data_IF_866832831693
#
_entry.id   IF_866832831693
#
_cell.length_a   1.000
_cell.length_b   1.000
_cell.length_c   1.000
_cell.angle_alpha   90.00
_cell.angle_beta   90.00
_cell.angle_gamma   90.00
#
_symmetry.space_group_name_H-M   'P 1'
#
loop_
_entity.id
_entity.type
_entity.pdbx_description
1 polymer ?
#
# COMPACT_ATOMS: atom_id res chain seq x y z
N UNK A 1 20.90 4.44 17.83
CA UNK A 1 20.45 4.55 16.41
C UNK A 1 21.07 2.99 16.32
N UNK A 2 20.63 2.21 15.42
CA UNK A 2 20.82 1.10 15.28
C UNK A 2 20.69 1.24 13.12
N UNK A 3 21.68 0.58 12.76
CA UNK A 3 21.68 0.98 10.99
C UNK A 3 21.69 -0.72 11.02
N UNK A 4 21.40 -1.27 9.90
CA UNK A 4 21.50 -2.56 9.41
C UNK A 4 21.94 -2.61 7.57
N UNK A 5 22.54 -2.85 7.15
CA UNK A 5 22.55 -2.99 5.75
C UNK A 5 22.87 -3.68 5.35
N UNK A 6 22.13 -4.46 4.08
CA UNK A 6 22.40 -6.02 3.49
C UNK A 6 22.65 -4.91 2.05
N UNK A 7 23.47 -5.71 1.17
CA UNK A 7 24.23 -5.60 -0.41
C UNK A 7 24.09 -6.53 -1.09
N UNK A 8 23.61 -6.78 -2.18
CA UNK A 8 24.04 -8.53 -2.40
C UNK A 8 23.39 -8.46 -4.17
N UNK A 9 24.34 -8.18 -5.38
CA UNK A 9 23.69 -7.53 -6.28
C UNK A 9 23.02 -6.20 -6.94
N UNK A 10 22.01 -6.45 -6.67
CA UNK A 10 20.78 -5.92 -7.33
C UNK A 10 19.74 -5.57 -6.31
N UNK A 11 20.34 -6.56 -5.36
CA UNK A 11 19.36 -6.23 -3.71
C UNK A 11 20.35 -5.29 -3.24
N UNK A 12 19.49 -4.50 -2.20
CA UNK A 12 20.21 -3.55 -1.31
C UNK A 12 18.96 -3.01 -0.77
N UNK A 13 18.79 -3.68 0.85
CA UNK A 13 18.38 -3.18 1.52
C UNK A 13 18.71 -2.15 3.33
N UNK A 14 18.40 -1.04 3.67
CA UNK A 14 19.20 0.05 4.23
C UNK A 14 17.96 0.08 5.65
N UNK A 15 18.26 -0.27 6.48
CA UNK A 15 17.59 0.13 8.04
C UNK A 15 18.04 0.72 8.80
N UNK A 16 17.72 2.08 8.94
CA UNK A 16 17.75 2.86 10.24
C UNK A 16 16.71 2.89 11.25
N UNK A 17 16.78 2.52 12.62
CA UNK A 17 15.68 3.17 13.43
C UNK A 17 16.93 3.28 14.77
N UNK A 18 15.68 4.09 15.49
CA UNK A 18 16.22 4.50 16.68
C UNK A 18 15.94 3.25 18.14
N UNK A 19 16.60 2.99 18.76
CA UNK A 19 16.72 1.89 19.69
C UNK A 19 17.64 1.25 19.24
N UNK A 20 17.55 -0.29 19.97
CA UNK A 20 17.71 -1.69 19.36
C UNK A 20 17.27 -2.14 18.63
N UNK A 21 17.75 -3.47 18.04
CA UNK A 21 16.84 -4.13 17.04
C UNK A 21 15.79 -5.41 17.88
N UNK A 22 16.00 -5.19 19.28
CA UNK A 22 15.14 -6.15 19.69
C UNK A 22 13.93 -4.80 19.93
N UNK A 23 14.49 -3.75 20.16
CA UNK A 23 13.02 -2.48 20.17
C UNK A 23 12.11 -2.93 18.71
N UNK A 24 13.07 -2.57 17.78
CA UNK A 24 12.17 -2.64 16.28
C UNK A 24 11.65 -3.79 16.30
N UNK A 25 12.09 -4.71 16.54
CA UNK A 25 11.04 -6.01 16.08
C UNK A 25 10.13 -6.15 17.33
N UNK A 26 10.14 -5.43 18.41
CA UNK A 26 9.01 -5.56 19.48
C UNK A 26 8.42 -5.08 18.94
N UNK A 27 8.61 -3.14 18.37
CA UNK A 27 7.14 -2.13 17.82
C UNK A 27 6.62 -2.94 16.67
N UNK A 28 7.18 -3.71 15.71
CA UNK A 28 6.82 -4.42 14.50
C UNK A 28 6.19 -5.28 14.96
N UNK A 29 6.30 -5.84 15.96
CA UNK A 29 5.23 -6.63 16.22
C UNK A 29 4.14 -6.66 17.07
N UNK A 30 4.00 -5.28 17.93
CA UNK A 30 2.91 -4.38 18.61
C UNK A 30 2.35 -4.11 17.16
N UNK A 31 2.68 -3.31 16.26
CA UNK A 31 1.88 -2.98 14.90
C UNK A 31 1.08 -4.30 14.64
N UNK A 32 1.55 -5.55 14.50
CA UNK A 32 0.84 -6.74 13.90
C UNK A 32 -0.23 -6.69 14.47
N UNK A 33 0.22 -7.03 15.48
CA UNK A 33 -0.98 -7.35 16.74
C UNK A 33 -2.09 -6.15 16.60
N UNK A 34 -1.62 -5.43 16.87
CA UNK A 34 -2.90 -3.90 16.79
C UNK A 34 -3.50 -4.13 15.75
N UNK A 35 -3.16 -4.42 14.02
CA UNK A 35 -4.03 -4.12 12.88
C UNK A 35 -4.72 -5.75 12.93
N UNK A 36 -4.07 -6.65 13.39
CA UNK A 36 -4.79 -8.20 14.00
C UNK A 36 -6.00 -7.96 14.99
N UNK A 37 -5.92 -7.19 15.98
CA UNK A 37 -6.79 -6.88 16.70
C UNK A 37 -8.13 -6.04 16.36
N UNK A 38 -7.53 -4.79 15.11
CA UNK A 38 -8.32 -3.71 14.67
C UNK A 38 -9.32 -4.40 13.54
N UNK A 39 -8.81 -5.88 12.55
CA UNK A 39 -9.36 -6.26 12.04
C UNK A 39 -10.33 -7.21 12.50
N UNK A 40 -10.12 -7.76 13.59
CA UNK A 40 -10.59 -9.01 14.48
C UNK A 40 -12.25 -8.13 15.25
N UNK A 41 -12.36 -7.07 15.65
CA UNK A 41 -12.76 -6.46 16.24
C UNK A 41 -13.57 -5.45 15.33
N UNK A 42 -13.17 -5.44 13.87
CA UNK A 42 -13.65 -4.33 13.06
C UNK A 42 -13.79 -2.72 13.14
N UNK A 43 -12.52 -2.31 13.99
CA UNK A 43 -12.32 -1.32 14.16
C UNK A 43 -11.21 -0.70 13.56
N UNK A 44 -11.35 0.73 13.06
CA UNK A 44 -10.15 1.49 12.15
C UNK A 44 -10.10 2.52 13.26
N UNK A 45 -8.41 2.59 13.75
CA UNK A 45 -8.24 3.37 14.14
C UNK A 45 -6.69 3.41 13.91
N UNK A 46 -6.57 4.42 13.63
CA UNK A 46 -5.02 5.40 12.72
C UNK A 46 -4.04 5.40 13.90
N UNK A 47 -4.76 6.76 14.59
CA UNK A 47 -3.95 7.06 16.06
C UNK A 47 -3.63 6.02 16.74
N UNK A 48 -4.09 4.81 16.82
CA UNK A 48 -3.79 3.61 17.54
C UNK A 48 -2.52 2.98 17.23
N UNK A 49 -2.80 2.98 15.92
CA UNK A 49 -1.73 2.21 14.80
C UNK A 49 -0.20 3.62 15.37
N UNK A 50 -0.86 4.40 14.51
CA UNK A 50 0.66 5.36 14.81
C UNK A 50 1.43 5.58 15.93
N UNK A 51 1.10 5.82 17.09
CA UNK A 51 1.05 5.84 18.49
C UNK A 51 2.32 4.28 18.77
N UNK A 52 2.05 3.05 18.23
CA UNK A 52 3.08 2.07 17.92
C UNK A 52 3.80 1.95 16.81
N UNK A 53 4.18 2.76 16.29
CA UNK A 53 5.00 3.20 15.28
C UNK A 53 6.35 3.24 15.57
N UNK A 54 7.65 2.29 15.21
CA UNK A 54 8.56 2.71 15.45
C UNK A 54 9.66 3.77 14.43
N UNK A 55 10.15 4.44 15.43
CA UNK A 55 11.14 5.52 14.93
C UNK A 55 12.28 4.96 14.01
N UNK A 56 11.59 4.52 12.83
CA UNK A 56 12.41 4.17 11.88
C UNK A 56 12.51 4.56 10.24
N UNK A 57 13.44 4.17 9.33
CA UNK A 57 13.16 4.56 7.90
C UNK A 57 13.60 3.00 7.34
N UNK A 58 13.21 2.69 6.01
CA UNK A 58 13.60 1.31 5.33
C UNK A 58 13.39 1.94 4.13
N UNK A 59 15.11 1.54 3.32
CA UNK A 59 15.19 1.64 1.99
C UNK A 59 15.56 0.36 1.26
N UNK A 60 14.86 -0.66 0.42
CA UNK A 60 14.60 -1.26 -0.35
C UNK A 60 14.82 -1.38 -1.69
N UNK A 61 15.31 -1.67 -2.39
CA UNK A 61 15.86 -1.91 -3.89
C UNK A 61 16.32 -3.42 -4.31
N UNK A 62 15.35 -3.49 -5.02
CA UNK A 62 15.68 -4.98 -5.84
C UNK A 62 15.71 -4.76 -7.48
N UNK A 63 16.30 -5.65 -8.48
CA UNK A 63 16.53 -5.68 -9.67
C UNK A 63 15.41 -7.58 -9.73
N UNK A 64 16.12 -7.83 -11.12
CA UNK A 64 15.76 -8.89 -11.26
C UNK A 64 16.94 -10.24 -10.80
N UNK A 65 17.83 -10.19 -10.68
CA UNK A 65 19.34 -10.82 -10.83
C UNK A 65 19.90 -11.23 -9.26
N UNK A 66 18.70 -11.68 -8.58
CA UNK A 66 19.00 -11.81 -7.11
C UNK A 66 18.44 -12.95 -6.38
N UNK A 67 18.70 -13.30 -5.04
CA UNK A 67 18.08 -14.26 -4.20
C UNK A 67 17.28 -14.27 -4.23
N UNK A 68 16.44 -13.28 -3.98
CA UNK A 68 15.10 -12.75 -3.84
C UNK A 68 14.33 -12.92 -4.75
N UNK A 69 14.61 -12.75 -5.44
CA UNK A 69 13.76 -13.34 -6.93
C UNK A 69 13.83 -14.85 -7.25
N UNK A 70 15.00 -15.12 -7.36
CA UNK A 70 14.62 -16.58 -7.33
C UNK A 70 13.96 -16.94 -6.34
N UNK A 71 14.07 -17.21 -4.82
CA UNK A 71 13.25 -17.51 -4.33
C UNK A 71 11.88 -17.32 -3.98
N UNK A 72 11.43 -16.21 -4.65
CA UNK A 72 10.09 -15.77 -4.93
C UNK A 72 9.20 -16.61 -6.17
N UNK A 73 10.41 -17.06 -7.06
CA UNK A 73 10.09 -17.24 -8.34
C UNK A 73 9.32 -18.62 -7.93
N UNK A 74 9.83 -19.80 -6.77
CA UNK A 74 9.35 -20.70 -6.55
C UNK A 74 8.40 -20.95 -5.87
N UNK A 75 7.76 -19.88 -5.84
CA UNK A 75 6.42 -19.61 -5.26
C UNK A 75 5.03 -18.65 -6.32
N UNK A 76 5.39 -18.58 -7.28
CA UNK A 76 5.09 -18.22 -8.61
C UNK A 76 4.95 -16.55 -8.52
N UNK A 77 5.58 -15.77 -7.96
CA UNK A 77 5.93 -14.45 -7.93
C UNK A 77 7.27 -13.91 -8.29
N UNK A 78 7.23 -12.90 -9.09
CA UNK A 78 8.00 -12.43 -10.10
C UNK A 78 7.72 -10.69 -10.19
N UNK A 79 9.36 -10.35 -10.51
CA UNK A 79 9.23 -8.48 -10.41
C UNK A 79 10.57 -8.33 -11.12
N UNK A 80 10.62 -6.90 -12.26
CA UNK A 80 11.72 -7.30 -12.60
C UNK A 80 12.35 -6.14 -11.97
N UNK A 81 11.70 -5.15 -11.10
CA UNK A 81 12.04 -4.05 -10.04
C UNK A 81 11.38 -3.72 -9.08
N UNK A 82 12.08 -3.23 -7.91
CA UNK A 82 10.67 -3.56 -6.73
C UNK A 82 11.82 -2.23 -5.81
N UNK A 83 11.08 -1.23 -5.77
CA UNK A 83 11.34 -0.20 -4.55
C UNK A 83 10.82 0.13 -3.32
N UNK A 84 11.41 0.01 -2.01
CA UNK A 84 10.39 0.37 -1.24
C UNK A 84 11.23 1.83 -0.39
N UNK A 85 10.63 2.81 -0.06
CA UNK A 85 10.87 3.98 1.03
C UNK A 85 10.20 4.13 1.44
N UNK A 86 10.45 3.76 2.95
CA UNK A 86 9.28 4.38 3.98
C UNK A 86 9.86 4.56 5.11
N UNK A 87 9.30 6.27 5.49
CA UNK A 87 9.88 6.40 6.40
C UNK A 87 8.61 6.09 7.81
N UNK A 88 8.94 6.07 9.05
CA UNK A 88 8.07 5.86 10.24
C UNK A 88 8.48 6.79 11.49
N UNK A 89 7.63 7.10 12.52
CA UNK A 89 7.79 7.64 13.72
C UNK A 89 6.38 7.94 14.48
N UNK A 90 6.20 7.51 15.81
CA UNK A 90 5.07 7.82 16.55
C UNK A 90 4.86 9.41 16.60
N UNK A 91 5.39 10.44 16.21
CA UNK A 91 4.81 12.10 16.21
C UNK A 91 4.79 12.06 14.62
N UNK A 92 5.45 12.05 13.68
CA UNK A 92 5.16 12.46 12.50
C UNK A 92 4.20 11.50 11.52
N UNK A 93 3.88 10.06 12.10
CA UNK A 93 2.96 8.86 11.59
C UNK A 93 4.21 8.49 10.67
N UNK A 94 3.52 7.76 9.56
CA UNK A 94 4.10 6.96 7.97
C UNK A 94 4.04 7.74 7.31
N UNK A 95 5.54 7.54 6.20
CA UNK A 95 5.19 8.07 5.19
C UNK A 95 6.00 7.36 4.32
N UNK A 96 5.51 6.89 2.75
CA UNK A 96 6.62 5.91 2.67
C UNK A 96 5.94 5.76 0.76
N UNK A 97 7.23 5.42 -0.56
CA UNK A 97 6.34 4.95 -1.76
C UNK A 97 6.96 3.33 -1.97
N UNK A 98 6.19 3.01 -2.80
CA UNK A 98 6.44 1.16 -3.03
C UNK A 98 6.02 1.51 -4.62
N UNK A 99 7.61 0.91 -5.08
CA UNK A 99 7.30 0.97 -6.74
C UNK A 99 7.57 -0.66 -7.05
N UNK A 100 6.60 -1.27 -8.17
CA UNK A 100 7.41 -2.59 -8.24
C UNK A 100 6.90 -2.45 -10.17
N UNK A 101 7.21 -2.83 -10.78
CA UNK A 101 7.65 -3.02 -12.47
C UNK A 101 7.51 -4.75 -12.88
N UNK A 102 6.70 -5.01 -14.18
CA UNK A 102 7.23 -6.27 -14.25
C UNK A 102 6.32 -7.56 -13.20
N UNK A 103 5.36 -7.58 -11.94
CA UNK A 103 4.52 -7.85 -11.22
C UNK A 103 4.29 -8.99 -11.74
N UNK A 104 4.45 -10.68 -11.23
CA UNK A 104 3.50 -11.60 -11.89
C UNK A 104 3.43 -12.25 -10.74
N UNK A 105 2.10 -12.81 -10.33
CA UNK A 105 1.39 -13.57 -9.22
C UNK A 105 1.20 -14.29 -9.60
N UNK A 106 1.47 -15.91 -9.77
CA UNK A 106 0.78 -17.20 -10.55
C UNK A 106 0.61 -16.54 -12.89
N UNK A 107 -1.01 -16.26 -12.28
CA UNK A 107 -0.93 -15.82 -13.89
C UNK A 107 -1.34 -14.62 -14.20
N UNK A 108 -1.40 -13.89 -13.20
CA UNK A 108 -1.82 -12.28 -12.93
C UNK A 108 -0.21 -11.71 -13.40
N UNK A 109 -0.54 -10.88 -14.33
CA UNK A 109 0.62 -9.77 -14.99
C UNK A 109 0.11 -8.02 -14.87
N UNK A 110 0.96 -7.65 -14.07
CA UNK A 110 1.04 -6.30 -13.75
C UNK A 110 2.51 -5.39 -13.81
N UNK A 111 2.03 -4.64 -15.09
CA UNK A 111 3.30 -3.60 -15.50
C UNK A 111 4.29 -2.79 -14.69
N UNK A 112 2.99 -2.14 -13.82
CA UNK A 112 3.71 -1.32 -12.73
C UNK A 112 2.00 -1.16 -11.69
N UNK A 113 2.83 -1.00 -10.48
CA UNK A 113 2.23 -1.19 -9.52
C UNK A 113 3.12 0.14 -8.52
N UNK A 114 2.22 0.75 -8.01
CA UNK A 114 2.94 1.78 -7.01
C UNK A 114 1.58 2.68 -5.90
N UNK A 115 2.32 2.93 -5.07
CA UNK A 115 1.48 2.99 -3.62
C UNK A 115 2.11 4.10 -3.02
N UNK A 116 1.74 5.33 -2.81
CA UNK A 116 1.93 6.14 -2.03
C UNK A 116 1.13 6.41 -0.44
N UNK A 117 2.04 6.45 0.44
CA UNK A 117 1.45 6.62 1.57
C UNK A 117 2.00 7.62 2.86
N UNK A 118 0.94 8.51 3.16
CA UNK A 118 1.50 10.09 4.18
C UNK A 118 0.60 10.13 5.38
N UNK A 119 0.84 10.31 6.33
CA UNK A 119 0.44 10.39 7.45
C UNK A 119 0.42 12.12 6.90
N UNK A 120 -0.81 12.71 7.51
CA UNK A 120 -1.57 13.79 7.86
C UNK A 120 -2.37 14.38 8.63
N UNK A 121 -1.80 14.97 10.24
CA UNK A 121 -2.15 15.11 10.94
C UNK A 121 -2.80 13.63 11.58
N UNK A 122 -3.91 13.84 12.04
CA UNK A 122 -4.87 11.94 12.00
C UNK A 122 -5.30 11.56 11.02
N UNK A 123 -4.75 11.52 10.08
CA UNK A 123 -5.08 10.73 8.58
C UNK A 123 -3.73 10.49 8.29
N UNK A 124 -4.48 8.98 7.61
CA UNK A 124 -3.31 8.16 6.90
C UNK A 124 -3.91 8.30 5.35
N UNK A 125 -3.11 9.12 4.67
CA UNK A 125 -3.46 9.34 3.16
C UNK A 125 -2.84 8.41 2.45
N UNK A 126 -3.40 7.51 1.13
CA UNK A 126 -3.16 7.01 0.09
C UNK A 126 -3.33 7.01 -0.98
N UNK A 127 -2.71 6.61 -1.93
CA UNK A 127 -2.42 6.63 -3.21
C UNK A 127 -1.75 5.10 -3.91
N UNK A 128 -2.96 4.79 -4.31
CA UNK A 128 -2.35 3.38 -5.11
C UNK A 128 -2.85 3.33 -6.63
N UNK A 129 -1.74 2.87 -7.84
CA UNK A 129 -1.72 2.99 -8.79
C UNK A 129 -1.53 1.78 -9.44
N UNK A 130 -2.30 0.99 -10.59
CA UNK A 130 -1.65 -0.04 -10.95
C UNK A 130 -2.12 0.40 -12.43
N UNK A 131 -1.07 0.04 -13.77
CA UNK A 131 -0.89 0.33 -14.61
C UNK A 131 -0.50 -1.24 -15.67
N UNK A 132 -1.40 -1.49 -16.78
CA UNK A 132 -1.16 -2.08 -17.49
C UNK A 132 -1.14 -1.68 -18.96
N UNK A 133 0.19 -1.29 -19.93
CA UNK A 133 0.33 -0.96 -20.72
C UNK A 133 -0.34 -1.63 -22.22
N UNK A 134 0.00 -1.34 -23.17
CA UNK A 134 -0.23 -2.15 -24.50
C UNK A 134 0.64 -3.46 -24.84
N UNK A 135 1.84 -3.66 -24.20
CA UNK A 135 2.76 -4.53 -24.29
C UNK A 135 2.16 -5.83 -22.94
N UNK A 136 1.30 -5.68 -22.18
CA UNK A 136 0.56 -6.75 -21.37
C UNK A 136 -0.27 -7.49 -22.14
N UNK A 137 0.15 -9.13 -22.32
CA UNK A 137 -0.49 -9.59 -23.37
C UNK A 137 -2.07 -9.54 -22.56
N UNK A 138 -2.99 -9.61 -21.06
CA UNK A 138 -4.24 -9.61 -20.16
C UNK A 138 -4.69 -8.28 -21.13
N UNK A 139 -4.78 -7.14 -20.20
CA UNK A 139 -5.44 -5.98 -20.04
C UNK A 139 -4.92 -4.64 -19.93
N UNK A 140 -4.75 -4.03 -20.86
CA UNK A 140 -4.88 -2.90 -20.98
C UNK A 140 -5.64 -1.87 -20.39
N UNK A 141 -5.33 -1.42 -19.02
CA UNK A 141 -5.79 -0.01 -18.34
C UNK A 141 -5.03 0.50 -17.16
N UNK A 142 -5.73 1.76 -16.59
CA UNK A 142 -5.48 2.35 -15.58
C UNK A 142 -5.99 2.43 -14.71
N UNK A 143 -5.85 1.62 -13.24
CA UNK A 143 -6.78 1.56 -11.94
C UNK A 143 -5.83 2.48 -10.95
N UNK A 144 -6.55 3.55 -10.47
CA UNK A 144 -6.28 4.45 -9.49
C UNK A 144 -7.09 4.28 -8.15
N UNK A 145 -6.66 4.34 -7.05
CA UNK A 145 -7.19 4.10 -5.39
C UNK A 145 -6.66 5.25 -4.83
N UNK A 146 -7.57 6.46 -4.63
CA UNK A 146 -7.24 7.21 -3.54
C UNK A 146 -7.66 7.38 -2.33
N UNK A 147 -7.24 6.89 -1.12
CA UNK A 147 -7.97 7.69 0.12
C UNK A 147 -7.64 7.83 1.46
N UNK A 148 -8.48 7.96 2.30
CA UNK A 148 -7.67 8.28 3.33
C UNK A 148 -8.11 7.49 4.88
N UNK A 149 -7.80 7.13 6.03
CA UNK A 149 -8.35 6.62 7.03
C UNK A 149 -7.82 7.37 8.48
N UNK A 150 -8.73 7.70 9.05
CA UNK A 150 -8.96 8.25 10.17
C UNK A 150 -9.44 7.40 11.66
N UNK A 151 -9.62 8.15 12.42
CA UNK A 151 -10.14 7.59 13.66
C UNK A 151 -11.96 6.86 13.46
N UNK A 152 -12.65 7.76 12.44
CA UNK A 152 -13.66 7.21 12.70
C UNK A 152 -14.18 6.57 10.73
N UNK A 153 -13.20 6.00 10.50
CA UNK A 153 -13.28 5.18 9.28
C UNK A 153 -12.15 5.53 8.11
N UNK A 154 -12.85 5.17 6.82
CA UNK A 154 -12.28 4.98 6.07
C UNK A 154 -12.68 5.73 4.76
N UNK A 155 -12.77 7.18 3.84
CA UNK A 155 -12.95 7.45 2.50
C UNK A 155 -12.22 7.11 1.35
N UNK A 156 -12.48 6.31 0.33
CA UNK A 156 -11.73 5.40 -0.79
C UNK A 156 -12.33 5.92 -2.34
N UNK A 157 -11.69 6.50 -3.18
CA UNK A 157 -12.32 6.39 -4.51
C UNK A 157 -11.48 5.69 -5.51
N UNK A 158 -11.66 4.92 -6.42
CA UNK A 158 -11.25 4.23 -6.66
C UNK A 158 -12.05 4.68 -8.31
N UNK A 159 -10.92 4.42 -9.58
CA UNK A 159 -10.80 4.93 -10.76
C UNK A 159 -10.07 3.58 -11.97
N UNK A 160 -10.98 2.99 -12.82
CA UNK A 160 -10.56 2.63 -13.51
C UNK A 160 -10.55 3.17 -15.32
N UNK A 161 -9.67 3.00 -15.45
CA UNK A 161 -9.13 3.77 -17.38
C UNK A 161 -8.91 2.71 -18.40
N UNK A 162 -9.57 2.76 -19.19
CA UNK A 162 -9.53 1.72 -20.84
C UNK A 162 -8.02 1.92 -21.12
N UNK A 163 -8.08 1.39 -22.22
CA UNK A 163 -6.62 1.36 -23.15
C UNK A 163 -6.88 3.03 -23.69
N UNK A 164 -7.74 3.22 -23.73
CA UNK A 164 -8.09 4.84 -24.55
C UNK A 164 -7.94 5.65 -23.20
N UNK A 165 -6.98 5.62 -22.26
CA UNK A 165 -7.50 6.29 -21.48
C UNK A 165 -8.69 7.14 -20.93
N UNK A 166 -9.86 6.52 -20.92
CA UNK A 166 -10.91 6.67 -21.06
C UNK A 166 -11.78 6.06 -19.46
N UNK A 167 -12.37 7.19 -18.63
CA UNK A 167 -13.06 6.69 -17.61
C UNK A 167 -14.02 5.97 -17.47
N UNK A 168 -13.86 4.35 -17.28
CA UNK A 168 -14.68 3.76 -17.40
C UNK A 168 -15.78 3.19 -16.39
N UNK A 169 -15.12 3.38 -14.77
CA UNK A 169 -15.43 2.84 -13.89
C UNK A 169 -14.94 4.13 -12.51
N UNK A 170 -15.73 4.51 -11.80
CA UNK A 170 -15.71 5.44 -10.53
C UNK A 170 -16.36 4.78 -9.76
N UNK A 171 -16.46 5.12 -8.52
CA UNK A 171 -16.57 4.59 -7.19
C UNK A 171 -16.01 5.53 -6.19
N UNK A 172 -16.97 5.94 -5.52
CA UNK A 172 -16.70 6.45 -3.82
C UNK A 172 -17.27 5.61 -3.09
N UNK A 173 -16.39 4.98 -1.98
CA UNK A 173 -17.20 4.36 -0.66
C UNK A 173 -16.70 4.86 0.64
N UNK A 174 -17.18 5.34 1.31
CA UNK A 174 -17.41 5.56 2.47
C UNK A 174 -17.47 4.71 3.70
N UNK A 175 -16.42 4.24 4.50
CA UNK A 175 -16.85 3.32 5.27
C UNK A 175 -16.66 3.40 6.86
N UNK A 176 -17.28 3.73 7.74
CA UNK A 176 -17.93 4.84 8.57
C UNK A 176 -17.59 3.48 9.94
N UNK A 177 -17.30 3.71 10.85
CA UNK A 177 -17.19 2.89 12.08
C UNK A 177 -18.79 3.12 13.22
N UNK A 178 -19.22 2.43 13.53
CA UNK A 178 -20.58 2.49 14.36
C UNK A 178 -20.27 1.71 15.42
N UNK A 179 -20.95 1.67 16.29
CA UNK A 179 -21.17 0.89 17.86
C UNK A 179 -21.09 -0.75 17.31
N UNK A 180 -21.65 -1.20 16.58
CA UNK A 180 -21.88 -2.55 16.43
C UNK A 180 -21.26 -3.34 15.04
N UNK A 181 -20.16 -1.95 14.58
CA UNK A 181 -19.25 -2.47 13.09
C UNK A 181 -19.18 -1.56 12.69
N UNK A 182 -19.12 -1.60 10.94
CA UNK A 182 -18.45 -0.68 10.03
C UNK A 182 -19.54 -0.57 9.14
N UNK A 183 -20.18 0.50 9.05
CA UNK A 183 -21.27 0.91 8.05
C UNK A 183 -20.67 1.38 6.77
N UNK A 184 -20.78 0.29 5.73
CA UNK A 184 -20.24 0.93 4.27
C UNK A 184 -21.75 1.28 3.27
N UNK A 185 -21.35 2.54 2.85
CA UNK A 185 -21.95 3.67 1.91
C UNK A 185 -21.01 4.01 0.55
N UNK A 186 -21.90 4.24 -0.34
CA UNK A 186 -21.78 4.52 -1.58
C UNK A 186 -21.64 5.95 -2.01
N UNK A 187 -20.35 6.49 -2.14
CA UNK A 187 -20.77 8.30 -1.90
C UNK A 187 -20.96 8.37 -3.69
N UNK A 188 -22.13 9.41 -3.53
CA UNK A 188 -22.56 9.82 -4.28
C UNK A 188 -21.65 10.64 -5.73
N UNK A 189 -20.88 11.00 -5.33
CA UNK A 189 -20.06 11.87 -6.09
C UNK A 189 -19.78 11.37 -7.32
N UNK A 190 -20.74 11.65 -8.26
CA UNK A 190 -20.58 11.29 -9.80
C UNK A 190 -20.28 9.83 -9.95
N UNK A 191 -20.84 8.56 -9.63
CA UNK A 191 -20.65 7.53 -9.96
C UNK A 191 -20.67 6.68 -11.51
N UNK A 192 -19.65 6.36 -11.96
CA UNK A 192 -19.55 5.92 -13.42
C UNK A 192 -19.09 4.27 -13.38
N UNK A 193 -20.25 3.90 -14.18
CA UNK A 193 -20.44 2.63 -14.46
C UNK A 193 -20.37 2.33 -15.94
N UNK A 194 -19.28 1.77 -16.38
CA UNK A 194 -19.20 1.64 -18.32
C UNK A 194 -19.59 2.90 -19.03
N UNK A 195 -18.83 3.86 -18.21
CA UNK A 195 -18.63 5.01 -19.44
C UNK A 195 -19.59 5.90 -19.30
N UNK A 196 -20.79 5.41 -18.32
CA UNK A 196 -22.03 6.21 -18.00
C UNK A 196 -21.77 6.85 -16.28
N UNK A 197 -22.40 8.42 -16.40
CA UNK A 197 -22.62 8.50 -14.97
C UNK A 197 -24.36 8.33 -14.43
N UNK A 198 -23.93 8.14 -13.36
CA UNK A 198 -25.44 7.60 -12.92
C UNK A 198 -25.41 8.80 -11.73
N UNK A 199 -27.31 9.34 -11.69
CA UNK A 199 -27.45 10.16 -10.70
C UNK A 199 -28.18 9.27 -9.39
#
# INVERSE_FOLDING_TARGET
TTHAAINSGDFNIDIDAKGGYERLLSQGQSIVKEVQRQIKDRVINQVMLRRKLPDASITFSSGKDNFLVYLLNKYGYYFSKANVDMCSSHITGLTGNVSIDSLVMDSIRLDTVRLNIKSDNDKLVYSAQVINNKRNPQYVFRAIVDGELNEHGSNMKAKLYDANNKLGIQIGLLAEMEHNGIRMSILGDNPILGYKAFD
#
